data_IF_492965439617
#
_entry.id   IF_492965439617
#
_cell.length_a   1.000
_cell.length_b   1.000
_cell.length_c   1.000
_cell.angle_alpha   90.00
_cell.angle_beta   90.00
_cell.angle_gamma   90.00
#
_symmetry.space_group_name_H-M   'P 1'
#
loop_
_entity.id
_entity.type
_entity.pdbx_description
1 polymer ?
#
# COMPACT_ATOMS: atom_id res chain seq x y z
N UNK A 1 -18.68 -2.69 -5.83
CA UNK A 1 -17.43 -2.19 -6.73
C UNK A 1 -16.82 -3.57 -7.11
N UNK A 2 -15.90 -3.15 -8.05
CA UNK A 2 -14.55 -4.52 -8.76
C UNK A 2 -13.59 -4.22 -8.00
N UNK A 3 -13.13 -5.37 -7.09
CA UNK A 3 -11.80 -5.35 -6.80
C UNK A 3 -10.19 -5.66 -7.70
N UNK A 4 -9.60 -4.86 -8.10
CA UNK A 4 -8.79 -5.20 -9.30
C UNK A 4 -7.06 -5.36 -8.86
N UNK A 5 -7.20 -6.44 -8.95
CA UNK A 5 -5.92 -7.14 -8.48
C UNK A 5 -4.73 -6.12 -9.68
N UNK A 6 -4.64 -6.10 -10.95
CA UNK A 6 -4.14 -5.42 -11.91
C UNK A 6 -3.74 -3.94 -11.30
N UNK A 7 -4.92 -3.37 -11.07
CA UNK A 7 -5.21 -1.56 -10.14
C UNK A 7 -3.94 -1.43 -9.08
N UNK A 8 -3.91 -2.53 -8.20
CA UNK A 8 -3.18 -2.47 -6.99
C UNK A 8 -1.68 -2.92 -7.35
N UNK A 9 -1.76 -4.26 -7.82
CA UNK A 9 -0.26 -4.26 -8.23
C UNK A 9 0.71 -3.32 -9.42
N UNK A 10 -0.37 -2.20 -10.10
CA UNK A 10 0.07 -1.37 -11.07
C UNK A 10 0.95 0.08 -10.00
N UNK A 11 -0.33 -0.09 -9.19
CA UNK A 11 -0.35 0.89 -8.18
C UNK A 11 0.99 0.98 -7.05
N UNK A 12 1.58 -0.01 -6.50
CA UNK A 12 2.21 -0.90 -5.84
C UNK A 12 3.73 -0.86 -6.73
N UNK A 13 3.84 -2.08 -7.56
CA UNK A 13 4.64 -1.86 -8.51
C UNK A 13 5.64 -0.89 -9.61
N UNK A 14 4.91 -0.34 -9.92
CA UNK A 14 5.33 0.66 -11.22
C UNK A 14 6.19 1.38 -10.80
N UNK A 15 5.61 2.25 -9.45
CA UNK A 15 7.32 3.42 -8.96
C UNK A 15 8.12 3.08 -8.43
N UNK A 16 8.24 1.67 -8.27
CA UNK A 16 9.63 0.93 -8.06
C UNK A 16 10.17 0.57 -8.83
N UNK A 17 9.95 0.56 -10.50
CA UNK A 17 10.66 0.41 -11.66
C UNK A 17 10.98 1.59 -12.45
N UNK A 18 10.19 2.66 -11.84
CA UNK A 18 10.30 3.87 -11.90
C UNK A 18 11.59 4.36 -11.14
N UNK A 19 11.52 4.36 -10.08
CA UNK A 19 13.24 4.75 -8.95
C UNK A 19 14.42 3.99 -9.58
N UNK A 20 14.43 2.86 -9.92
CA UNK A 20 14.78 1.86 -10.34
C UNK A 20 16.06 2.32 -11.92
N UNK A 21 15.14 2.78 -12.09
CA UNK A 21 15.29 3.96 -13.83
C UNK A 21 15.94 5.02 -13.41
N UNK A 22 15.34 5.79 -12.44
CA UNK A 22 16.02 6.88 -11.66
C UNK A 22 17.55 6.76 -11.36
N UNK A 23 17.85 5.64 -10.13
CA UNK A 23 19.35 5.41 -9.15
C UNK A 23 19.75 4.93 -10.71
N UNK A 24 19.54 3.91 -11.62
CA UNK A 24 20.60 4.37 -13.18
C UNK A 24 21.00 5.30 -13.89
N UNK A 25 19.66 6.26 -13.90
CA UNK A 25 20.37 7.53 -14.36
C UNK A 25 20.99 8.27 -13.90
N UNK A 26 20.99 8.45 -12.43
CA UNK A 26 21.86 9.35 -11.50
C UNK A 26 22.81 8.60 -11.46
N UNK A 27 23.35 7.33 -11.73
CA UNK A 27 24.63 6.65 -11.33
C UNK A 27 25.25 6.60 -12.83
N UNK A 28 24.86 7.15 -14.18
CA UNK A 28 25.20 7.64 -15.40
C UNK A 28 25.68 9.40 -15.21
N UNK A 29 26.80 9.43 -15.25
CA UNK A 29 27.30 10.82 -15.05
C UNK A 29 27.17 11.23 -16.80
N UNK A 30 27.49 10.49 -17.63
CA UNK A 30 27.23 10.92 -19.26
C UNK A 30 26.01 11.43 -19.46
N UNK A 31 25.42 10.26 -18.78
CA UNK A 31 23.64 10.51 -19.01
C UNK A 31 22.96 12.23 -18.58
N UNK A 32 23.66 12.57 -17.39
CA UNK A 32 23.29 13.74 -16.55
C UNK A 32 23.89 14.63 -17.66
N UNK A 33 25.05 14.70 -17.82
CA UNK A 33 26.02 15.54 -18.60
C UNK A 33 25.24 15.85 -20.05
N UNK A 34 24.63 14.63 -20.73
CA UNK A 34 23.99 15.46 -22.18
C UNK A 34 22.98 15.92 -21.82
N UNK A 35 21.96 15.30 -21.04
CA UNK A 35 20.90 16.08 -20.80
C UNK A 35 21.42 17.55 -20.20
N UNK A 36 22.31 17.99 -19.53
CA UNK A 36 22.41 19.18 -19.24
C UNK A 36 22.92 20.24 -20.89
N UNK A 37 23.90 19.84 -20.81
CA UNK A 37 23.59 20.10 -22.47
C UNK A 37 22.60 20.15 -23.11
N UNK A 38 21.76 19.16 -23.52
CA UNK A 38 20.58 19.21 -24.50
C UNK A 38 19.51 20.30 -23.77
N UNK A 39 18.97 20.22 -23.02
CA UNK A 39 18.07 20.85 -22.19
C UNK A 39 18.49 22.61 -21.80
N UNK A 40 19.65 22.52 -21.08
CA UNK A 40 20.09 24.11 -20.65
C UNK A 40 20.73 25.22 -21.25
N UNK A 41 21.50 23.90 -22.22
CA UNK A 41 22.19 24.96 -23.06
C UNK A 41 23.45 25.72 -23.15
N UNK A 42 23.95 24.77 -22.14
CA UNK A 42 25.27 25.39 -21.79
C UNK A 42 26.34 25.21 -22.67
N UNK A 43 27.61 26.49 -22.72
CA UNK A 43 28.39 26.17 -23.37
C UNK A 43 29.46 25.27 -22.43
N UNK A 44 30.41 24.88 -22.94
CA UNK A 44 32.22 24.18 -22.70
C UNK A 44 32.39 24.27 -21.18
N UNK A 45 32.29 25.59 -21.21
CA UNK A 45 33.53 26.25 -20.18
C UNK A 45 33.02 26.50 -18.69
N UNK A 46 32.06 25.98 -18.47
CA UNK A 46 31.04 26.30 -16.71
C UNK A 46 30.96 24.95 -16.40
N UNK A 47 31.61 23.75 -17.00
CA UNK A 47 31.33 22.74 -17.10
C UNK A 47 31.42 21.77 -15.87
N UNK A 48 32.26 21.67 -14.74
CA UNK A 48 32.78 21.57 -13.97
C UNK A 48 31.60 21.56 -12.44
N UNK A 49 32.07 23.32 -12.07
CA UNK A 49 31.34 23.50 -10.52
C UNK A 49 29.84 23.91 -11.09
N UNK A 50 28.83 23.83 -12.65
CA UNK A 50 27.48 23.68 -12.68
C UNK A 50 27.03 21.93 -12.82
N UNK A 51 27.68 21.16 -13.41
CA UNK A 51 27.92 19.60 -13.40
C UNK A 51 27.24 19.23 -11.65
N UNK A 52 28.54 19.82 -10.56
CA UNK A 52 28.79 19.02 -9.47
C UNK A 52 27.50 20.38 -8.68
N UNK A 53 26.99 21.36 -9.41
CA UNK A 53 25.88 21.70 -8.59
C UNK A 53 24.63 20.90 -8.68
N UNK A 54 24.40 20.91 -10.25
CA UNK A 54 23.55 19.66 -10.43
C UNK A 54 23.01 18.12 -9.22
N UNK A 55 24.20 17.73 -10.19
CA UNK A 55 24.62 16.37 -9.79
C UNK A 55 24.55 16.05 -7.49
N UNK A 56 24.89 17.30 -7.14
CA UNK A 56 24.57 17.43 -6.01
C UNK A 56 22.76 17.82 -5.85
N UNK A 57 22.28 18.83 -5.82
CA UNK A 57 21.06 18.77 -6.11
C UNK A 57 20.06 17.82 -6.25
N UNK A 58 20.41 16.68 -7.24
CA UNK A 58 19.59 15.69 -7.72
C UNK A 58 20.40 14.56 -6.72
N UNK A 59 21.25 14.19 -6.19
CA UNK A 59 21.61 13.44 -4.98
C UNK A 59 21.26 14.00 -3.65
N UNK A 60 20.73 15.18 -3.47
CA UNK A 60 19.77 15.20 -2.39
C UNK A 60 17.97 14.78 -2.50
N UNK A 61 17.85 15.08 -3.42
CA UNK A 61 16.36 14.90 -3.57
C UNK A 61 16.35 13.01 -3.70
N UNK A 62 17.03 12.50 -4.50
CA UNK A 62 17.91 10.98 -4.64
C UNK A 62 17.72 10.24 -2.99
N UNK A 63 17.94 11.12 -2.20
CA UNK A 63 18.47 10.69 -0.63
C UNK A 63 16.69 10.71 -0.07
N UNK A 64 16.09 11.50 -0.65
CA UNK A 64 14.49 12.23 -0.23
C UNK A 64 13.61 10.99 -0.74
N UNK A 65 13.41 10.01 -1.89
CA UNK A 65 12.66 9.68 -2.39
C UNK A 65 12.69 8.31 -2.03
N UNK A 66 13.50 7.86 -1.31
CA UNK A 66 13.66 6.51 -0.83
C UNK A 66 12.13 6.41 0.47
N UNK A 67 12.24 7.42 1.04
CA UNK A 67 11.60 7.49 2.58
C UNK A 67 10.20 8.07 1.37
N UNK A 68 9.89 8.53 0.96
CA UNK A 68 8.80 9.20 -0.22
C UNK A 68 7.85 8.08 -0.56
N UNK A 69 8.93 7.20 -0.83
CA UNK A 69 8.36 5.92 -1.57
C UNK A 69 8.00 4.76 -0.48
N UNK A 70 8.30 4.63 0.54
CA UNK A 70 7.56 3.27 1.49
C UNK A 70 6.61 4.88 2.43
N UNK A 71 6.44 6.25 2.40
CA UNK A 71 5.16 6.28 2.80
C UNK A 71 4.06 5.64 1.83
N UNK A 72 4.30 6.40 0.39
CA UNK A 72 3.06 6.09 -0.45
C UNK A 72 3.20 4.67 -0.60
N UNK A 73 4.00 3.76 -0.38
CA UNK A 73 3.83 2.22 -1.11
C UNK A 73 3.05 1.84 1.02
N UNK A 74 2.97 2.50 1.86
CA UNK A 74 2.20 1.78 3.03
C UNK A 74 0.64 2.66 3.08
N UNK A 75 0.78 3.80 2.10
CA UNK A 75 -0.23 4.31 2.12
C UNK A 75 -1.10 3.89 1.05
N UNK A 76 -0.70 2.81 -0.36
CA UNK A 76 -1.44 2.28 -1.19
C UNK A 76 -1.89 0.77 -0.31
N UNK A 77 -1.45 0.37 0.59
CA UNK A 77 -1.29 -0.77 1.66
C UNK A 77 -2.59 -0.86 2.31
N UNK A 78 -2.38 0.36 2.76
CA UNK A 78 -3.86 0.68 3.15
C UNK A 78 -5.04 1.14 3.07
N UNK A 79 -4.66 1.69 1.75
CA UNK A 79 -6.09 2.00 1.16
C UNK A 79 -6.76 0.36 -0.04
N UNK A 80 -5.48 -0.42 0.18
CA UNK A 80 -5.77 -1.30 -0.80
C UNK A 80 -6.61 -2.23 0.48
N UNK A 81 -6.17 -2.76 1.72
CA UNK A 81 -6.98 -2.96 2.71
C UNK A 81 -8.40 -2.23 3.12
N UNK A 82 -8.45 -1.56 3.03
CA UNK A 82 -9.54 -0.17 3.25
C UNK A 82 -10.53 -0.87 2.26
N UNK A 83 -10.57 -0.86 0.80
CA UNK A 83 -11.31 -0.92 -0.32
C UNK A 83 -11.51 -2.40 -0.01
N UNK A 84 -10.65 -3.46 0.12
CA UNK A 84 -11.02 -4.56 0.71
C UNK A 84 -12.36 -4.99 1.39
N UNK A 85 -11.86 -4.58 2.24
CA UNK A 85 -12.86 -4.63 3.84
C UNK A 85 -13.82 -4.13 3.37
N UNK A 86 -14.32 -2.32 2.75
CA UNK A 86 -15.53 -2.41 2.09
C UNK A 86 -16.69 -2.85 1.39
N UNK A 87 -15.67 -3.71 0.37
CA UNK A 87 -16.27 -4.42 -0.35
C UNK A 87 -16.83 -5.48 0.13
N UNK A 88 -16.10 -6.28 1.35
CA UNK A 88 -16.28 -7.24 2.14
C UNK A 88 -17.73 -7.14 2.39
N UNK A 89 -17.74 -5.98 3.29
CA UNK A 89 -19.16 -5.60 3.92
C UNK A 89 -20.32 -4.95 2.90
N UNK A 90 -20.14 -4.61 2.09
CA UNK A 90 -21.14 -4.45 0.69
C UNK A 90 -21.96 -5.58 0.46
N UNK A 91 -21.03 -6.94 0.52
CA UNK A 91 -21.60 -8.12 -0.24
C UNK A 91 -22.17 -9.29 1.20
N UNK A 92 -21.71 -8.69 1.73
CA UNK A 92 -21.56 -9.28 3.20
C UNK A 92 -21.72 -8.89 4.70
N UNK A 93 -23.12 -7.85 4.51
CA UNK A 93 -23.33 -6.66 5.77
C UNK A 93 -23.77 -7.62 6.95
N UNK A 94 -23.79 -8.65 6.85
CA UNK A 94 -23.94 -9.22 8.60
C UNK A 94 -22.58 -9.26 8.83
N UNK A 95 -21.39 -9.08 8.23
CA UNK A 95 -20.10 -9.63 8.92
C UNK A 95 -19.52 -8.24 9.41
N UNK A 96 -20.54 -6.90 9.30
CA UNK A 96 -20.08 -5.75 9.81
C UNK A 96 -20.00 -5.93 11.35
N UNK A 97 -21.67 -7.23 12.24
CA UNK A 97 -21.91 -7.28 13.22
C UNK A 97 -20.54 -7.98 13.99
N UNK A 98 -20.12 -9.00 12.89
CA UNK A 98 -18.64 -9.62 14.11
C UNK A 98 -17.88 -8.32 14.05
N UNK A 99 -17.20 -7.47 13.45
CA UNK A 99 -16.71 -6.18 13.61
C UNK A 99 -16.71 -5.78 15.01
N UNK A 100 -17.99 -5.24 15.36
CA UNK A 100 -18.39 -4.35 16.43
C UNK A 100 -18.05 -5.50 17.70
N UNK A 101 -17.90 -6.94 17.80
CA UNK A 101 -17.13 -7.69 18.59
C UNK A 101 -15.64 -7.47 18.85
N UNK A 102 -15.19 -7.40 17.31
CA UNK A 102 -13.51 -7.00 17.89
C UNK A 102 -13.13 -5.53 18.55
N UNK A 103 -13.94 -4.86 18.46
CA UNK A 103 -13.62 -3.55 18.97
C UNK A 103 -14.47 -2.59 19.87
N UNK A 104 -14.87 -3.41 20.66
CA UNK A 104 -15.75 -3.09 22.08
C UNK A 104 -17.00 -1.72 21.72
N UNK A 105 -17.41 -1.59 22.62
CA UNK A 105 -18.07 -0.43 23.15
C UNK A 105 -18.14 0.89 21.54
N UNK A 106 -17.37 1.21 21.46
CA UNK A 106 -16.82 2.56 20.68
C UNK A 106 -17.39 2.44 19.67
N UNK A 107 -16.50 1.08 18.92
CA UNK A 107 -16.97 0.42 17.42
C UNK A 107 -18.99 0.03 17.34
N UNK A 108 -19.58 -0.21 18.21
CA UNK A 108 -20.87 -0.59 18.30
C UNK A 108 -21.27 0.85 17.94
N UNK A 109 -21.25 1.89 18.79
CA UNK A 109 -21.93 3.52 18.25
C UNK A 109 -21.82 4.02 16.86
N UNK A 110 -20.96 3.56 16.42
CA UNK A 110 -20.15 3.79 14.95
C UNK A 110 -20.82 2.59 13.91
N UNK A 111 -21.11 1.67 14.10
CA UNK A 111 -21.54 0.93 13.43
C UNK A 111 -23.07 0.64 13.31
N UNK A 112 -23.80 0.74 14.27
CA UNK A 112 -24.89 0.11 14.69
C UNK A 112 -25.99 0.89 13.71
N UNK A 113 -26.95 0.07 13.28
CA UNK A 113 -27.99 0.95 12.46
C UNK A 113 -28.80 1.82 13.24
N UNK A 114 -28.87 3.19 12.78
CA UNK A 114 -30.08 4.27 13.29
C UNK A 114 -30.56 4.60 11.65
N UNK A 115 -32.11 4.32 12.29
CA UNK A 115 -33.34 5.14 11.50
C UNK A 115 -32.91 6.62 11.20
N UNK A 116 -32.62 7.56 12.51
CA UNK A 116 -32.76 8.97 12.42
C UNK A 116 -30.85 9.50 11.66
N UNK A 117 -30.30 8.15 11.45
CA UNK A 117 -29.09 8.95 10.57
C UNK A 117 -29.45 7.88 8.96
N UNK A 118 -30.44 7.19 8.75
CA UNK A 118 -30.88 6.23 7.92
C UNK A 118 -31.38 7.58 6.85
N UNK A 119 -32.31 8.64 7.40
CA UNK A 119 -33.11 9.37 6.66
C UNK A 119 -32.39 10.68 6.24
N UNK A 120 -30.98 10.73 6.82
CA UNK A 120 -30.24 11.68 5.68
C UNK A 120 -29.61 11.56 4.33
N UNK A 121 -29.84 10.15 4.25
CA UNK A 121 -29.27 9.66 3.35
C UNK A 121 -30.15 9.29 2.08
N UNK A 122 -30.04 9.15 0.66
CA UNK A 122 -30.83 9.43 -0.63
C UNK A 122 -31.01 7.69 -0.89
N UNK A 123 -31.07 6.99 -0.33
CA UNK A 123 -31.36 5.45 0.11
C UNK A 123 -30.19 4.22 0.43
N UNK A 124 -30.85 3.28 0.64
CA UNK A 124 -30.39 2.67 2.01
C UNK A 124 -28.80 1.82 1.39
N UNK A 125 -28.46 2.04 0.37
CA UNK A 125 -27.53 2.02 -0.62
C UNK A 125 -26.23 2.37 -0.03
N UNK A 126 -26.46 3.65 0.04
CA UNK A 126 -26.22 5.04 -0.03
C UNK A 126 -25.58 4.87 1.44
N UNK A 127 -26.54 4.40 2.49
CA UNK A 127 -26.30 4.57 3.76
C UNK A 127 -25.42 3.17 4.23
N UNK A 128 -25.49 2.23 3.03
CA UNK A 128 -24.97 0.75 3.68
C UNK A 128 -23.11 0.52 3.18
N UNK A 129 -23.09 1.54 2.11
CA UNK A 129 -22.11 1.82 1.67
C UNK A 129 -20.52 3.15 3.03
N UNK A 130 -21.60 3.76 3.23
CA UNK A 130 -21.28 4.70 4.99
C UNK A 130 -20.76 3.40 5.71
N UNK A 131 -21.41 2.74 6.22
CA UNK A 131 -21.09 1.92 7.10
C UNK A 131 -20.20 1.18 6.86
N UNK A 132 -19.92 0.04 6.10
CA UNK A 132 -19.35 -0.45 4.91
C UNK A 132 -17.77 0.39 4.74
N UNK A 133 -17.50 1.33 4.69
CA UNK A 133 -16.37 2.16 4.86
C UNK A 133 -15.88 2.67 6.35
N UNK A 134 -16.82 3.03 7.42
CA UNK A 134 -16.91 2.12 8.81
C UNK A 134 -15.96 1.32 9.41
N UNK A 135 -16.50 0.40 9.14
CA UNK A 135 -16.42 -0.72 9.38
C UNK A 135 -14.90 -1.10 8.98
N UNK A 136 -14.72 -0.62 7.58
CA UNK A 136 -13.57 -0.79 7.11
C UNK A 136 -12.42 0.16 7.40
N UNK A 137 -12.60 0.99 8.08
CA UNK A 137 -11.76 1.92 8.70
C UNK A 137 -11.23 1.62 9.56
N UNK A 138 -12.15 0.77 11.17
CA UNK A 138 -11.94 0.10 12.02
C UNK A 138 -11.16 -0.78 11.86
N UNK A 139 -10.94 -2.01 10.60
CA UNK A 139 -10.39 -3.14 10.89
C UNK A 139 -9.02 -2.72 10.12
N UNK A 140 -8.97 -1.62 9.73
CA UNK A 140 -7.77 -1.43 9.53
C UNK A 140 -6.72 -0.27 10.20
N UNK A 141 -7.13 -0.37 11.66
CA UNK A 141 -6.72 0.58 12.15
C UNK A 141 -6.24 -0.34 13.39
N UNK A 142 -4.08 0.38 13.33
CA UNK A 142 -3.30 -0.24 13.83
C UNK A 142 -2.18 -0.73 13.15
N UNK A 143 -1.40 -2.20 13.82
CA UNK A 143 -0.75 -2.90 12.70
C UNK A 143 -0.97 -3.72 12.15
N UNK A 144 -0.55 -3.88 10.91
CA UNK A 144 -0.75 -4.96 9.53
C UNK A 144 -0.68 -6.12 10.51
N UNK A 145 -0.32 -6.67 11.25
CA UNK A 145 -0.12 -7.69 11.70
C UNK A 145 -2.10 -8.10 12.57
N UNK A 146 -2.27 -7.15 12.93
CA UNK A 146 -3.91 -6.79 13.31
C UNK A 146 -4.56 -6.70 12.53
N UNK A 147 -4.72 -5.83 11.61
CA UNK A 147 -5.33 -6.02 10.09
C UNK A 147 -5.44 -7.29 9.57
N UNK A 148 -4.01 -8.38 9.37
CA UNK A 148 -4.31 -9.25 8.86
C UNK A 148 -5.15 -10.45 9.42
N UNK A 149 -5.05 -10.23 11.07
CA UNK A 149 -5.18 -11.06 11.67
C UNK A 149 -6.89 -11.32 11.28
N UNK A 150 -7.73 -9.49 11.98
CA UNK A 150 -9.07 -9.53 11.38
C UNK A 150 -9.39 -10.08 10.30
N UNK A 151 -8.38 -9.32 9.04
CA UNK A 151 -8.90 -10.23 7.85
C UNK A 151 -8.70 -12.00 8.13
N UNK A 152 -8.39 -12.54 8.52
CA UNK A 152 -8.67 -13.76 8.76
C UNK A 152 -9.87 -14.40 10.14
N UNK A 153 -10.19 -13.60 10.29
CA UNK A 153 -11.51 -13.71 11.12
C UNK A 153 -12.75 -13.76 10.39
N UNK A 154 -12.59 -13.12 9.15
CA UNK A 154 -13.61 -12.83 8.38
C UNK A 154 -14.15 -14.35 7.86
N UNK A 155 -13.12 -15.46 6.96
CA UNK A 155 -13.46 -16.57 6.70
C UNK A 155 -13.81 -17.62 7.57
N UNK A 156 -13.43 -16.94 8.82
CA UNK A 156 -14.74 -18.25 10.30
C UNK A 156 -15.95 -18.28 10.36
N UNK A 157 -16.22 -17.38 9.10
CA UNK A 157 -17.96 -17.72 8.56
C UNK A 157 -17.91 -18.57 7.48
N UNK A 158 -17.36 -18.97 6.95
CA UNK A 158 -17.23 -19.90 5.40
C UNK A 158 -16.14 -20.88 5.69
N UNK A 159 -16.33 -21.92 4.93
CA UNK A 159 -15.72 -23.00 5.13
C UNK A 159 -14.31 -23.00 4.64
N UNK A 160 -13.51 -22.34 4.74
CA UNK A 160 -12.12 -22.28 4.11
C UNK A 160 -11.53 -21.07 5.38
N UNK A 161 -10.42 -22.13 5.22
CA UNK A 161 -8.98 -20.91 6.56
C UNK A 161 -8.45 -20.81 5.80
N UNK A 162 -8.19 -18.98 5.72
CA UNK A 162 -6.61 -18.34 5.14
C UNK A 162 -5.95 -18.11 6.44
N UNK A 163 -4.77 -18.26 6.19
CA UNK A 163 -3.27 -17.89 6.46
C UNK A 163 -2.64 -16.97 5.80
N UNK A 164 -1.82 -16.16 6.20
CA UNK A 164 -0.72 -15.29 5.69
C UNK A 164 0.40 -16.00 5.78
N UNK A 165 1.44 -16.47 4.88
CA UNK A 165 2.48 -16.36 5.24
C UNK A 165 3.35 -15.55 6.64
N UNK A 166 3.79 -15.83 7.68
CA UNK A 166 4.56 -14.62 9.03
C UNK A 166 5.17 -14.14 8.21
N UNK A 167 6.19 -14.42 7.53
CA UNK A 167 7.38 -13.84 6.85
C UNK A 167 6.82 -12.41 6.18
N UNK A 168 5.97 -12.51 4.65
CA UNK A 168 5.30 -12.09 4.19
C UNK A 168 4.39 -10.65 5.23
N UNK A 169 3.79 -11.37 6.60
CA UNK A 169 3.15 -9.66 7.28
C UNK A 169 4.33 -9.27 8.13
N UNK A 170 5.56 -9.87 8.86
CA UNK A 170 6.84 -9.32 9.13
C UNK A 170 7.33 -8.18 8.08
N UNK A 171 7.31 -8.65 6.92
CA UNK A 171 7.75 -7.44 6.02
C UNK A 171 6.75 -6.48 5.76
N UNK A 172 5.59 -6.49 6.02
CA UNK A 172 4.39 -5.28 5.88
C UNK A 172 4.65 -4.26 7.01
N UNK A 173 4.83 -5.43 8.49
CA UNK A 173 4.98 -4.57 10.00
C UNK A 173 6.57 -4.12 9.73
N UNK A 174 7.34 -4.39 9.00
CA UNK A 174 8.70 -3.77 9.13
C UNK A 174 8.31 -2.50 8.35
N UNK A 175 7.63 -2.35 7.14
CA UNK A 175 7.96 -1.13 6.37
C UNK A 175 6.96 0.00 7.25
N UNK A 176 5.61 -0.47 7.72
CA UNK A 176 4.71 0.29 8.81
C UNK A 176 5.68 1.06 9.82
N UNK A 177 6.88 0.11 10.37
CA UNK A 177 7.75 0.92 11.26
C UNK A 177 8.24 1.51 10.71
N UNK A 178 9.26 1.60 9.94
CA UNK A 178 9.71 3.00 9.00
C UNK A 178 8.95 3.74 8.49
N UNK A 179 7.60 3.96 7.90
CA UNK A 179 7.38 4.73 7.80
C UNK A 179 6.21 5.71 8.92
N UNK A 180 6.60 5.00 9.51
CA UNK A 180 6.19 5.90 11.66
C UNK A 180 7.43 6.46 12.14
N UNK A 181 8.36 5.85 11.62
CA UNK A 181 9.56 6.36 11.68
C UNK A 181 9.94 8.35 11.31
N UNK A 182 9.75 7.63 9.69
CA UNK A 182 9.38 9.04 8.96
C UNK A 182 8.41 10.20 9.03
N UNK A 183 7.71 9.56 9.53
CA UNK A 183 6.45 10.54 8.90
C UNK A 183 6.19 11.16 10.34
N UNK A 184 6.16 10.56 11.51
CA UNK A 184 5.99 10.99 13.25
C UNK A 184 7.59 11.14 13.81
N UNK A 185 8.35 11.05 13.59
CA UNK A 185 9.58 10.89 14.33
C UNK A 185 10.54 12.10 13.21
N UNK A 186 9.93 12.43 12.16
CA UNK A 186 11.11 12.84 11.00
C UNK A 186 12.12 12.57 11.35
N UNK A 187 12.50 11.31 10.88
CA UNK A 187 13.62 9.98 10.61
C UNK A 187 14.00 10.16 9.18
N UNK A 188 14.96 10.60 8.65
CA UNK A 188 15.58 10.22 7.71
C UNK A 188 16.01 9.15 7.63
N UNK A 189 15.78 8.13 7.11
CA UNK A 189 16.18 6.86 6.58
C UNK A 189 17.05 6.58 5.56
N UNK A 190 18.44 6.08 6.03
CA UNK A 190 19.06 5.99 4.80
C UNK A 190 18.52 4.67 4.16
N UNK A 191 17.82 4.46 2.97
CA UNK A 191 17.11 3.46 2.62
C UNK A 191 17.66 3.48 1.25
N UNK A 192 18.30 2.51 0.84
CA UNK A 192 18.73 1.64 -0.69
C UNK A 192 17.16 1.37 -1.06
N UNK A 193 16.47 1.59 -1.96
CA UNK A 193 15.57 1.43 -2.74
C UNK A 193 15.37 0.03 -3.47
N UNK A 194 17.19 -0.25 -3.31
CA UNK A 194 17.43 -1.61 -4.21
C UNK A 194 17.01 -2.64 -3.08
N UNK A 195 17.20 -2.31 -1.91
CA UNK A 195 17.09 -3.69 -0.87
C UNK A 195 15.36 -3.35 -0.43
N UNK A 196 14.82 -3.02 -1.56
CA UNK A 196 13.16 -3.04 -1.33
C UNK A 196 12.90 -4.13 -2.57
N UNK A 197 13.74 -4.44 -3.87
CA UNK A 197 13.55 -5.16 -5.00
C UNK A 197 14.65 -6.19 -4.77
N UNK A 198 15.78 -6.36 -4.13
CA UNK A 198 16.81 -6.85 -3.74
C UNK A 198 16.55 -8.27 -3.11
N UNK A 199 16.71 -9.13 -3.60
CA UNK A 199 16.48 -11.09 -2.80
C UNK A 199 17.54 -10.36 -1.23
N UNK A 200 16.66 -10.71 -0.44
CA UNK A 200 17.91 -10.63 1.11
C UNK A 200 18.38 -11.90 1.12
N UNK A 201 19.32 -12.07 2.10
CA UNK A 201 20.31 -13.12 2.37
C UNK A 201 19.77 -14.59 2.23
N UNK A 202 18.67 -14.80 1.64
CA UNK A 202 17.40 -16.07 2.14
C UNK A 202 17.40 -15.89 0.53
N UNK A 203 17.52 -15.32 -0.27
CA UNK A 203 16.63 -15.02 -1.81
C UNK A 203 15.66 -14.76 -1.95
N UNK A 204 14.90 -13.69 -0.82
CA UNK A 204 13.47 -13.20 -1.13
C UNK A 204 13.50 -11.91 -1.19
N UNK A 205 12.58 -11.39 -2.64
CA UNK A 205 12.82 -9.64 -2.41
C UNK A 205 11.32 -9.55 -1.98
N UNK A 206 11.54 -7.87 -1.36
CA UNK A 206 10.41 -7.65 -0.54
C UNK A 206 9.45 -7.25 -1.36
N UNK A 207 9.25 -6.88 -2.28
CA UNK A 207 8.18 -6.86 -3.63
C UNK A 207 7.45 -8.24 -3.52
N UNK A 208 8.18 -9.56 -3.44
CA UNK A 208 7.35 -10.58 -3.37
C UNK A 208 6.49 -10.47 -2.38
N UNK A 209 6.88 -10.78 -1.47
CA UNK A 209 5.93 -10.46 -0.24
C UNK A 209 4.51 -9.64 -0.21
N UNK A 210 4.93 -8.32 -0.65
CA UNK A 210 3.59 -7.54 -0.93
C UNK A 210 2.95 -8.55 -2.20
N UNK A 211 3.46 -8.72 -3.34
CA UNK A 211 2.38 -9.50 -4.11
C UNK A 211 1.92 -10.58 -3.66
N UNK A 212 2.43 -11.56 -2.80
CA UNK A 212 2.07 -12.52 -2.10
C UNK A 212 0.61 -12.01 -1.62
N UNK A 213 0.66 -11.36 -0.50
CA UNK A 213 -0.27 -10.77 0.07
C UNK A 213 -1.27 -10.09 -0.68
N UNK A 214 -1.03 -9.66 -1.95
CA UNK A 214 -2.04 -9.65 -3.50
C UNK A 214 -2.71 -10.86 -3.67
N UNK A 215 -1.62 -11.74 -4.15
CA UNK A 215 -2.56 -12.86 -4.58
C UNK A 215 -2.91 -13.33 -3.69
N UNK A 216 -3.08 -13.85 -2.22
CA UNK A 216 -3.77 -14.19 -1.26
C UNK A 216 -5.12 -13.34 -0.65
N UNK A 217 -5.08 -12.30 -0.84
CA UNK A 217 -6.22 -11.18 -0.77
C UNK A 217 -7.16 -11.34 -2.09
N UNK A 218 -6.62 -11.33 -3.31
CA UNK A 218 -7.55 -12.17 -4.62
C UNK A 218 -7.92 -13.50 -4.03
N UNK A 219 -7.42 -14.57 -3.72
CA UNK A 219 -7.90 -15.87 -3.31
C UNK A 219 -8.82 -15.77 -2.83
N UNK A 220 -8.70 -15.05 -1.59
CA UNK A 220 -10.01 -14.32 -0.09
C UNK A 220 -11.45 -13.66 -1.24
N UNK A 221 -11.19 -12.77 -2.09
CA UNK A 221 -12.16 -12.32 -2.70
C UNK A 221 -12.78 -13.82 -3.79
N UNK A 222 -12.49 -14.03 -4.50
CA UNK A 222 -12.78 -15.05 -5.15
C UNK A 222 -13.60 -16.07 -4.57
N UNK A 223 -12.50 -16.59 -3.02
CA UNK A 223 -13.87 -17.75 -2.20
C UNK A 223 -14.94 -17.13 -1.41
N UNK A 224 -14.93 -15.46 -1.85
CA UNK A 224 -16.10 -14.56 -0.94
C UNK A 224 -17.04 -14.88 -1.94
N UNK A 225 -16.88 -15.47 -3.50
CA UNK A 225 -17.96 -14.69 -4.45
C UNK A 225 -17.67 -13.34 -4.93
N UNK A 226 -16.51 -13.05 -5.48
CA UNK A 226 -15.88 -12.03 -5.98
C UNK A 226 -15.71 -12.31 -7.17
N UNK A 227 -16.45 -11.79 -8.52
CA UNK A 227 -15.59 -11.72 -9.81
C UNK A 227 -14.33 -10.70 -9.39
N UNK A 228 -13.44 -11.45 -9.49
CA UNK A 228 -12.21 -10.92 -9.54
C UNK A 228 -11.14 -11.49 -10.74
N UNK A 229 -10.83 -10.39 -11.51
CA UNK A 229 -10.23 -10.64 -12.72
C UNK A 229 -8.38 -11.30 -12.11
N UNK A 230 -7.76 -12.24 -12.73
CA UNK A 230 -6.51 -12.51 -12.06
C UNK A 230 -6.11 -13.02 -13.68
N UNK A 231 -5.45 -12.30 -14.55
CA UNK A 231 -5.04 -12.61 -15.60
C UNK A 231 -4.19 -14.10 -16.03
N UNK A 232 -4.50 -14.43 -16.68
CA UNK A 232 -4.25 -15.96 -16.72
C UNK A 232 -2.79 -16.04 -17.15
N UNK A 233 -2.03 -17.08 -16.70
CA UNK A 233 -0.70 -17.30 -16.46
C UNK A 233 -0.07 -16.83 -18.05
#
# INVERSE_FOLDING_TARGET
MEYFYEKWFGKIASPFWNYESIDRYLNDKDSILNHCYKTLRFGKELEDEFTDGVVRSINQVVDVIPNLMIVYLISQIEEMFRELFTEIFLKKPQLLNKCIKFFNEEAELKLKFSLNELIKFNSKEEYMLVLAQRGAELCISGSFEKVIKRLEEIPKATDFKICFDKKDVDVLVNFQNKRNEIVHENKHEKINILDITEEDENGEIKLHAIANILCKITEILFQLGFNVYVPSK
#
